data_IF_552566518407
#
_entry.id   IF_552566518407
#
_cell.length_a   1.000
_cell.length_b   1.000
_cell.length_c   1.000
_cell.angle_alpha   90.00
_cell.angle_beta   90.00
_cell.angle_gamma   90.00
#
_symmetry.space_group_name_H-M   'P 1'
#
loop_
_entity.id
_entity.type
_entity.pdbx_description
1 polymer ?
#
# COMPACT_ATOMS: atom_id res chain seq x y z
N UNK A 1 22.19 -4.29 4.50
CA UNK A 1 20.59 -4.43 4.33
C UNK A 1 19.83 -3.77 3.93
N UNK A 2 19.24 -3.51 2.70
CA UNK A 2 18.26 -2.54 2.42
C UNK A 2 16.66 -3.08 2.35
N UNK A 3 15.77 -2.05 2.30
CA UNK A 3 14.15 -2.69 1.90
C UNK A 3 14.48 -3.27 0.84
N UNK A 4 14.61 -3.50 -0.17
CA UNK A 4 14.73 -4.30 -1.19
C UNK A 4 14.87 -5.46 -0.88
N UNK A 5 16.22 -6.21 -0.19
CA UNK A 5 16.72 -7.05 -0.16
C UNK A 5 15.83 -7.95 1.22
N UNK A 6 15.26 -7.44 1.99
CA UNK A 6 14.13 -7.97 2.57
C UNK A 6 12.85 -8.50 2.14
N UNK A 7 12.39 -7.49 1.45
CA UNK A 7 11.24 -7.94 0.19
C UNK A 7 11.33 -8.62 -1.06
N UNK A 8 12.37 -8.89 -1.39
CA UNK A 8 12.64 -9.96 -2.80
C UNK A 8 13.28 -11.29 -2.08
N UNK A 9 13.09 -11.43 -0.53
CA UNK A 9 13.43 -12.87 0.11
C UNK A 9 12.43 -13.75 -0.40
N UNK A 10 12.84 -14.91 -1.04
CA UNK A 10 12.17 -16.00 -1.08
C UNK A 10 10.58 -15.41 -0.23
N UNK A 11 9.29 -16.46 -0.91
CA UNK A 11 8.15 -15.98 0.26
C UNK A 11 7.23 -17.61 -0.45
N UNK A 12 6.74 -18.38 0.48
CA UNK A 12 5.49 -19.15 -0.32
C UNK A 12 4.28 -18.84 0.48
N UNK A 13 3.65 -19.42 0.07
CA UNK A 13 2.25 -19.55 0.13
C UNK A 13 1.63 -20.57 1.18
N UNK A 14 1.83 -20.64 2.28
CA UNK A 14 1.61 -22.38 2.79
C UNK A 14 0.57 -22.73 3.46
N UNK A 15 -0.71 -21.97 3.54
CA UNK A 15 -1.88 -22.50 3.93
C UNK A 15 -2.46 -23.28 2.57
N UNK A 16 -3.25 -24.49 3.04
CA UNK A 16 -3.67 -25.37 2.46
C UNK A 16 -5.37 -25.00 2.53
N UNK A 17 -6.07 -24.36 3.76
CA UNK A 17 -7.35 -23.84 3.49
C UNK A 17 -7.75 -23.02 2.90
N UNK A 18 -8.72 -22.97 1.60
CA UNK A 18 -8.88 -22.27 0.62
C UNK A 18 -10.38 -21.45 1.28
N UNK A 19 -10.56 -20.79 2.06
CA UNK A 19 -11.57 -19.83 2.38
C UNK A 19 -11.22 -18.37 2.53
N UNK A 20 -12.17 -17.56 1.92
CA UNK A 20 -11.57 -16.47 1.60
C UNK A 20 -10.80 -15.41 2.62
N UNK A 21 -11.04 -15.81 3.96
CA UNK A 21 -10.60 -15.14 5.04
C UNK A 21 -9.01 -15.49 4.79
N UNK A 22 -9.02 -17.01 4.93
CA UNK A 22 -7.39 -17.94 5.21
C UNK A 22 -6.41 -17.57 4.67
N UNK A 23 -6.83 -17.31 2.81
CA UNK A 23 -6.04 -16.75 2.04
C UNK A 23 -5.69 -15.60 2.06
N UNK A 24 -6.77 -14.73 2.59
CA UNK A 24 -6.57 -13.18 2.59
C UNK A 24 -4.90 -13.12 3.99
N UNK A 25 -5.73 -13.64 5.27
CA UNK A 25 -4.94 -13.27 5.55
C UNK A 25 -3.51 -13.91 5.58
N UNK A 26 -3.04 -14.48 4.87
CA UNK A 26 -1.66 -15.62 4.58
C UNK A 26 -1.21 -14.36 3.61
N UNK A 27 -1.83 -13.97 2.78
CA UNK A 27 -1.78 -12.88 2.13
C UNK A 27 -1.23 -11.94 2.32
N UNK A 28 -2.03 -11.41 3.85
CA UNK A 28 -1.42 -10.21 4.46
C UNK A 28 -0.14 -10.45 5.21
N UNK A 29 -0.27 -11.66 5.81
CA UNK A 29 1.36 -12.11 6.36
C UNK A 29 2.53 -11.77 5.82
N UNK A 30 2.13 -12.66 4.29
CA UNK A 30 3.56 -12.67 3.53
C UNK A 30 3.92 -10.88 2.72
N UNK A 31 2.77 -10.06 3.40
CA UNK A 31 3.07 -8.43 3.28
C UNK A 31 3.58 -8.02 4.72
N UNK A 32 3.81 -9.31 5.59
CA UNK A 32 5.07 -8.54 6.50
C UNK A 32 4.00 -7.86 7.08
N UNK A 33 2.45 -7.94 7.82
CA UNK A 33 1.23 -7.69 8.89
C UNK A 33 1.61 -8.22 10.16
N UNK A 34 1.76 -9.32 9.94
CA UNK A 34 2.21 -10.29 11.17
C UNK A 34 3.38 -10.16 11.77
N UNK A 35 4.26 -9.29 11.36
CA UNK A 35 5.79 -9.10 12.19
C UNK A 35 5.68 -8.35 13.19
N UNK A 36 5.12 -7.72 13.54
CA UNK A 36 4.74 -6.31 14.70
C UNK A 36 2.81 -6.30 14.97
N UNK A 37 3.21 -7.34 16.60
CA UNK A 37 2.41 -7.52 17.14
C UNK A 37 1.06 -7.53 16.72
N UNK A 38 0.63 -8.48 16.52
CA UNK A 38 -0.82 -8.87 15.36
C UNK A 38 -1.67 -9.22 16.25
N UNK A 39 -2.01 -7.41 16.62
CA UNK A 39 -3.67 -7.29 16.81
C UNK A 39 -4.82 -6.75 16.02
N UNK A 40 -3.85 -7.12 14.25
CA UNK A 40 -4.91 -6.64 13.23
C UNK A 40 -5.66 -8.16 13.03
N UNK A 41 -6.97 -7.88 13.22
CA UNK A 41 -7.72 -9.32 12.44
C UNK A 41 -8.45 -8.79 11.71
N UNK A 42 -9.05 -10.05 10.58
CA UNK A 42 -9.61 -9.93 9.20
C UNK A 42 -10.57 -8.85 8.78
N UNK A 43 -11.16 -8.63 10.19
CA UNK A 43 -12.53 -7.34 10.48
C UNK A 43 -11.61 -6.13 10.31
N UNK A 44 -10.45 -5.96 11.02
CA UNK A 44 -9.59 -4.60 11.10
C UNK A 44 -9.18 -4.34 9.39
N UNK A 45 -9.07 -5.62 8.75
CA UNK A 45 -8.59 -5.17 7.54
C UNK A 45 -9.52 -4.99 6.48
N UNK A 46 -11.00 -5.85 6.57
CA UNK A 46 -12.37 -5.44 6.45
C UNK A 46 -12.62 -3.83 6.60
N UNK A 47 -12.38 -3.63 7.52
CA UNK A 47 -12.61 -2.19 8.18
C UNK A 47 -12.23 -1.20 7.57
N UNK A 48 -10.97 -1.14 7.08
CA UNK A 48 -10.01 -0.42 6.20
C UNK A 48 -10.37 -0.50 4.69
N UNK A 49 -10.21 -1.84 4.20
CA UNK A 49 -11.21 -2.03 2.80
C UNK A 49 -12.43 -0.91 2.44
N UNK A 50 -13.47 -1.23 3.62
CA UNK A 50 -14.69 -0.71 3.66
C UNK A 50 -14.72 1.08 3.85
N UNK A 51 -13.42 1.65 4.46
CA UNK A 51 -13.49 2.75 4.57
C UNK A 51 -13.33 3.30 3.40
N UNK A 52 -11.81 2.55 2.39
CA UNK A 52 -11.90 3.32 1.24
C UNK A 52 -12.94 3.15 0.45
N UNK A 53 -13.55 1.89 0.27
CA UNK A 53 -14.82 2.44 -0.50
C UNK A 53 -16.03 3.10 -0.36
N UNK A 54 -15.75 3.67 1.02
CA UNK A 54 -16.76 4.89 1.96
C UNK A 54 -16.21 6.05 1.12
N UNK A 55 -15.05 6.02 0.48
CA UNK A 55 -14.51 7.35 0.50
C UNK A 55 -14.53 7.91 -0.68
N UNK A 56 -14.51 7.06 -1.50
CA UNK A 56 -15.07 7.24 -3.06
C UNK A 56 -16.11 6.70 -3.80
N UNK A 57 -16.64 7.31 -4.80
CA UNK A 57 -18.17 7.10 -5.54
C UNK A 57 -17.67 5.30 -5.85
N UNK A 58 -17.88 4.44 -5.54
CA UNK A 58 -17.25 3.29 -5.96
C UNK A 58 -18.10 2.79 -7.08
N UNK A 59 -19.90 2.95 -6.92
CA UNK A 59 -20.03 3.00 -8.10
C UNK A 59 -19.53 3.34 -9.45
N UNK A 60 -18.91 4.28 -8.97
CA UNK A 60 -17.74 4.23 -10.92
C UNK A 60 -16.70 4.00 -11.04
N UNK A 61 -16.41 2.84 -10.11
CA UNK A 61 -15.16 2.11 -10.44
C UNK A 61 -15.16 1.03 -10.88
N UNK A 62 -14.69 0.36 -11.74
CA UNK A 62 -14.45 -0.56 -12.69
C UNK A 62 -13.29 -1.85 -12.35
N UNK A 63 -12.32 -1.13 -12.21
CA UNK A 63 -10.74 -1.26 -12.23
C UNK A 63 -9.76 -0.68 -11.37
N UNK A 64 -8.98 -1.63 -10.55
CA UNK A 64 -7.82 -1.53 -9.67
C UNK A 64 -6.78 -1.54 -9.90
N UNK A 65 -5.83 -0.82 -10.10
CA UNK A 65 -4.40 -1.38 -9.80
C UNK A 65 -3.98 -0.49 -8.79
N UNK A 66 -2.67 -1.82 -8.43
CA UNK A 66 -1.92 -1.53 -7.08
C UNK A 66 -0.47 -1.23 -7.53
N UNK A 67 -0.32 -0.04 -6.94
CA UNK A 67 1.39 0.19 -7.14
C UNK A 67 1.83 -0.67 -5.78
N UNK A 68 2.76 -1.51 -5.70
CA UNK A 68 3.90 -2.13 -4.30
C UNK A 68 2.48 -3.16 -4.47
N UNK A 69 2.12 -3.94 -4.84
CA UNK A 69 0.61 -4.76 -4.63
C UNK A 69 1.56 -6.30 -3.99
N UNK A 70 2.45 -6.31 -3.35
CA UNK A 70 3.59 -7.05 -2.70
C UNK A 70 2.47 -8.36 -3.31
N UNK A 71 2.09 -9.54 -2.49
CA UNK A 71 1.05 -10.48 -2.36
C UNK A 71 -0.10 -10.70 -3.04
N UNK A 72 -0.70 -9.55 -3.32
CA UNK A 72 -1.74 -9.43 -4.10
C UNK A 72 -3.18 -9.47 -2.78
N UNK A 73 -2.88 -8.79 -1.91
CA UNK A 73 -3.71 -9.21 -0.50
C UNK A 73 -5.16 -7.98 -0.76
N UNK A 74 -4.61 -6.75 -0.86
CA UNK A 74 -5.48 -5.55 -1.30
C UNK A 74 -6.35 -6.00 -2.59
N UNK A 75 -5.60 -6.40 -4.00
CA UNK A 75 -6.23 -6.50 -5.15
C UNK A 75 -7.36 -8.01 -4.58
N UNK A 76 -6.93 -9.20 -3.79
CA UNK A 76 -7.92 -10.17 -3.94
C UNK A 76 -9.17 -9.72 -2.89
N UNK A 77 -9.10 -8.81 -2.32
CA UNK A 77 -10.11 -8.12 -1.75
C UNK A 77 -11.12 -7.38 -2.54
N UNK A 78 -10.44 -7.05 -3.44
CA UNK A 78 -11.31 -5.70 -5.10
C UNK A 78 -11.49 -7.11 -5.65
N UNK A 79 -11.23 -8.26 -6.25
CA UNK A 79 -11.38 -9.05 -6.82
C UNK A 79 -12.30 -10.20 -6.18
N UNK A 80 -13.07 -10.15 -5.15
CA UNK A 80 -14.08 -11.22 -4.49
C UNK A 80 -14.87 -9.93 -4.69
N UNK A 81 -15.19 -8.43 -4.83
CA UNK A 81 -16.30 -7.27 -5.21
C UNK A 81 -16.23 -7.30 -6.55
N UNK A 82 -15.56 -8.27 -7.80
CA UNK A 82 -15.62 -8.44 -9.45
C UNK A 82 -15.09 -6.97 -9.61
N UNK A 83 -14.11 -6.53 -9.37
CA UNK A 83 -13.32 -5.40 -10.09
C UNK A 83 -12.38 -5.88 -10.54
N UNK A 84 -11.99 -5.70 -11.76
CA UNK A 84 -10.78 -5.58 -12.69
C UNK A 84 -9.64 -5.24 -11.89
N UNK A 85 -8.53 -6.18 -11.82
CA UNK A 85 -7.09 -5.94 -10.92
C UNK A 85 -6.44 -5.91 -11.44
N UNK A 86 -5.28 -5.49 -11.28
CA UNK A 86 -3.65 -5.32 -11.87
C UNK A 86 -2.99 -4.87 -10.48
N UNK A 87 -1.49 -5.33 -11.03
CA UNK A 87 -0.90 -4.65 -9.78
C UNK A 87 1.03 -4.64 -10.45
N UNK A 88 1.52 -3.92 -10.13
CA UNK A 88 3.00 -3.75 -9.44
C UNK A 88 3.48 -3.94 -8.58
N UNK A 89 5.08 -4.76 -8.30
CA UNK A 89 5.86 -4.86 -7.46
C UNK A 89 7.03 -5.01 -7.85
N UNK A 90 8.31 -5.34 -7.16
CA UNK A 90 9.28 -5.34 -7.67
C UNK A 90 10.01 -6.66 -7.11
N UNK A 91 9.15 -7.43 -6.37
CA UNK A 91 9.79 -8.48 -5.44
C UNK A 91 9.05 -9.74 -6.46
N UNK A 92 9.99 -10.33 -7.19
CA UNK A 92 9.34 -11.38 -8.11
C UNK A 92 8.78 -12.94 -7.38
N UNK A 93 8.69 -13.08 -5.99
CA UNK A 93 7.98 -14.00 -5.25
C UNK A 93 6.77 -13.77 -4.73
N UNK A 94 6.17 -12.44 -4.41
CA UNK A 94 5.55 -12.13 -4.45
C UNK A 94 4.32 -11.79 -4.96
N UNK A 95 5.07 -11.31 -6.40
CA UNK A 95 4.21 -10.79 -7.24
C UNK A 95 3.81 -12.33 -7.88
N UNK A 96 4.81 -13.23 -7.84
CA UNK A 96 3.96 -14.78 -8.51
C UNK A 96 2.80 -14.98 -7.54
N UNK A 97 3.02 -14.98 -6.11
CA UNK A 97 1.79 -15.22 -4.91
C UNK A 97 0.76 -14.61 -5.64
N UNK A 98 0.70 -13.24 -5.84
CA UNK A 98 -0.27 -12.69 -6.06
C UNK A 98 -0.80 -12.80 -7.66
N UNK A 99 -0.34 -13.12 -8.51
CA UNK A 99 -1.12 -13.19 -9.68
C UNK A 99 -1.54 -15.29 -10.22
N UNK A 100 -1.04 -15.66 -9.01
CA UNK A 100 -1.60 -16.91 -8.57
C UNK A 100 -2.89 -16.83 -8.15
N UNK A 101 -2.82 -16.32 -6.90
CA UNK A 101 -4.24 -16.07 -5.99
C UNK A 101 -5.44 -15.07 -6.32
N UNK A 102 -4.56 -14.13 -7.18
CA UNK A 102 -5.60 -12.68 -7.66
C UNK A 102 -5.75 -13.11 -9.17
N UNK A 103 -6.75 -12.96 -10.05
CA UNK A 103 -6.76 -13.37 -11.60
C UNK A 103 -6.98 -11.83 -11.98
N UNK A 104 -5.32 -11.43 -12.02
CA UNK A 104 -5.09 -10.03 -12.53
C UNK A 104 -5.25 -9.98 -14.24
N UNK A 105 -4.98 -8.97 -14.28
CA UNK A 105 -5.54 -8.35 -15.67
C UNK A 105 -4.08 -7.94 -16.48
N UNK A 106 -3.20 -7.18 -15.27
CA UNK A 106 -2.03 -6.73 -15.80
C UNK A 106 -0.93 -6.95 -14.31
N UNK A 107 -0.43 -7.29 -14.62
CA UNK A 107 0.63 -7.63 -13.75
C UNK A 107 2.41 -6.99 -14.46
N UNK A 108 2.68 -6.29 -13.46
CA UNK A 108 4.17 -5.65 -13.45
C UNK A 108 4.90 -6.04 -12.80
N UNK A 109 6.39 -6.67 -13.28
CA UNK A 109 7.40 -6.80 -12.02
C UNK A 109 8.37 -5.45 -12.46
N UNK A 110 8.91 -4.99 -11.93
CA UNK A 110 9.64 -3.59 -11.33
C UNK A 110 9.48 -2.66 -10.56
N UNK A 111 10.18 -1.54 -10.55
CA UNK A 111 10.63 -0.51 -9.71
C UNK A 111 9.38 0.49 -9.76
N UNK A 112 8.33 0.80 -8.62
CA UNK A 112 7.25 1.71 -8.97
C UNK A 112 7.36 2.98 -9.64
N UNK A 113 8.78 3.61 -9.97
CA UNK A 113 8.84 4.98 -11.12
C UNK A 113 8.94 4.03 -12.26
N UNK A 114 9.01 2.50 -12.98
CA UNK A 114 8.83 2.15 -14.14
C UNK A 114 7.44 1.36 -14.34
N UNK A 115 6.41 2.25 -13.98
CA UNK A 115 5.28 1.88 -13.99
C UNK A 115 4.61 2.11 -15.53
N UNK A 116 3.95 1.44 -16.17
CA UNK A 116 3.35 1.34 -17.59
C UNK A 116 2.40 1.82 -17.69
N UNK A 117 2.00 2.72 -18.13
CA UNK A 117 0.75 4.09 -17.92
C UNK A 117 -0.17 3.46 -19.14
N UNK A 118 0.32 2.61 -20.14
CA UNK A 118 -0.65 2.53 -21.65
C UNK A 118 -2.09 2.18 -21.24
N UNK A 119 -2.30 0.43 -20.31
CA UNK A 119 -3.76 0.65 -19.73
C UNK A 119 -4.40 1.18 -18.76
N UNK A 120 -5.28 2.27 -18.66
CA UNK A 120 -5.50 2.85 -17.68
C UNK A 120 -6.86 2.06 -16.79
N UNK A 121 -6.69 2.64 -15.05
CA UNK A 121 -7.51 2.27 -14.06
C UNK A 121 -8.32 2.92 -13.88
N UNK A 122 -9.63 2.95 -13.17
CA UNK A 122 -10.30 3.71 -12.58
C UNK A 122 -10.05 4.69 -11.51
N UNK A 123 -9.37 3.13 -10.88
CA UNK A 123 -8.46 3.70 -9.07
C UNK A 123 -7.36 2.97 -9.37
N UNK A 124 -6.31 3.59 -8.81
CA UNK A 124 -4.89 3.76 -8.60
C UNK A 124 -5.02 3.62 -6.77
N UNK A 125 -4.23 2.75 -6.80
CA UNK A 125 -4.18 2.51 -4.76
C UNK A 125 -2.69 2.06 -4.62
N UNK A 126 -2.02 2.71 -3.47
CA UNK A 126 -1.13 1.87 -2.89
C UNK A 126 -1.27 2.24 -1.35
N UNK A 127 -0.90 1.14 -0.93
CA UNK A 127 -0.92 0.81 0.59
C UNK A 127 0.41 0.81 1.46
N UNK A 128 0.77 1.33 1.73
CA UNK A 128 1.91 1.20 3.53
C UNK A 128 3.14 0.89 2.31
N UNK A 129 3.52 1.90 1.00
CA UNK A 129 4.42 1.46 0.07
C UNK A 129 4.73 2.72 -0.23
N UNK A 130 4.42 3.89 0.00
CA UNK A 130 5.75 5.48 0.03
C UNK A 130 6.48 5.77 0.85
N UNK A 131 6.54 4.92 2.15
CA UNK A 131 7.45 4.92 3.39
C UNK A 131 9.00 4.41 2.84
N UNK A 132 8.94 3.62 1.85
CA UNK A 132 9.94 2.57 1.56
C UNK A 132 10.57 3.53 -0.06
N UNK A 133 10.08 4.73 -0.12
CA UNK A 133 10.83 4.78 -1.68
C UNK A 133 11.61 5.77 -1.13
N UNK A 134 12.91 6.06 -1.74
CA UNK A 134 13.91 5.95 -1.05
C UNK A 134 14.49 8.20 -0.88
N UNK A 135 13.48 8.81 -1.49
CA UNK A 135 13.35 9.84 -1.62
C UNK A 135 12.04 10.80 -2.31
N UNK A 136 11.82 12.23 -2.06
CA UNK A 136 10.77 12.94 -2.45
C UNK A 136 10.30 12.82 -3.84
N UNK A 137 11.76 12.87 -4.77
CA UNK A 137 11.83 12.83 -6.05
C UNK A 137 11.30 11.89 -6.82
N UNK A 138 11.83 10.48 -6.19
CA UNK A 138 10.92 9.27 -6.57
C UNK A 138 9.68 8.51 -6.52
N UNK A 139 9.10 9.33 -5.10
CA UNK A 139 7.87 9.41 -5.30
C UNK A 139 6.92 10.58 -5.91
N UNK A 140 7.54 11.80 -6.02
CA UNK A 140 6.77 12.69 -7.01
C UNK A 140 6.78 11.98 -8.64
N UNK A 141 7.96 11.58 -8.63
CA UNK A 141 7.85 10.57 -10.14
C UNK A 141 6.72 9.58 -9.99
N UNK A 142 6.34 8.85 -9.20
CA UNK A 142 5.27 7.67 -9.18
C UNK A 142 4.31 8.35 -9.02
N UNK A 143 4.07 9.48 -8.19
CA UNK A 143 2.63 9.86 -8.38
C UNK A 143 2.55 10.36 -9.71
N UNK A 144 3.29 11.14 -10.53
CA UNK A 144 2.96 11.49 -11.66
C UNK A 144 2.31 10.07 -12.48
N UNK A 145 3.65 9.44 -12.62
CA UNK A 145 2.89 7.64 -13.36
C UNK A 145 1.46 7.16 -12.85
N UNK A 146 1.37 7.45 -11.15
CA UNK A 146 -0.33 6.96 -11.03
C UNK A 146 -1.26 8.12 -11.23
N UNK A 147 -1.14 8.93 -11.86
CA UNK A 147 -1.77 9.92 -12.16
C UNK A 147 -1.90 9.79 -13.80
N UNK A 148 -1.00 9.64 -14.86
CA UNK A 148 -1.34 9.03 -16.33
C UNK A 148 -2.29 8.07 -16.29
N UNK A 149 -1.87 7.03 -15.33
CA UNK A 149 -2.32 5.33 -15.12
C UNK A 149 -3.87 5.84 -14.74
N UNK A 150 -4.29 6.79 -13.98
CA UNK A 150 -5.84 6.77 -13.78
C UNK A 150 -6.80 7.39 -13.90
N UNK A 151 -7.94 6.92 -14.51
CA UNK A 151 -9.01 7.41 -15.14
C UNK A 151 -9.74 8.72 -13.94
N UNK A 152 -9.68 8.34 -12.58
CA UNK A 152 -10.72 8.56 -11.56
C UNK A 152 -10.04 9.06 -10.20
N UNK A 153 -9.04 7.56 -9.87
CA UNK A 153 -9.06 8.67 -8.27
C UNK A 153 -7.85 7.47 -8.04
N UNK A 154 -7.02 8.55 -6.65
CA UNK A 154 -5.23 7.90 -6.51
C UNK A 154 -5.47 7.68 -4.96
N UNK A 155 -5.83 6.44 -4.17
CA UNK A 155 -5.85 6.48 -2.53
C UNK A 155 -4.48 5.94 -2.75
N UNK A 156 -4.21 6.59 -1.47
CA UNK A 156 -2.75 6.19 -1.01
C UNK A 156 -2.97 6.18 0.67
N UNK A 157 -2.99 4.55 1.18
CA UNK A 157 -2.71 4.64 2.36
C UNK A 157 -1.77 4.34 2.93
N UNK A 158 -1.58 4.53 4.78
CA UNK A 158 -0.51 4.27 5.51
C UNK A 158 0.95 5.06 4.88
N UNK A 159 0.54 6.42 5.01
CA UNK A 159 1.97 6.82 5.06
C UNK A 159 2.32 7.89 5.71
N UNK A 160 3.72 7.72 6.21
CA UNK A 160 4.54 7.92 7.11
C UNK A 160 4.22 9.71 7.53
N UNK A 161 3.82 9.88 8.41
CA UNK A 161 3.28 11.72 8.96
C UNK A 161 4.50 12.31 9.38
N UNK A 162 5.16 13.51 8.80
CA UNK A 162 6.87 13.89 9.11
C UNK A 162 6.29 14.78 10.31
N UNK A 163 5.20 15.10 10.90
CA UNK A 163 5.05 15.68 12.20
C UNK A 163 4.98 14.75 13.02
N UNK A 164 4.79 13.44 13.01
CA UNK A 164 5.14 12.16 14.32
C UNK A 164 6.25 11.66 14.45
N UNK A 165 6.50 11.37 12.95
CA UNK A 165 8.28 11.32 13.04
C UNK A 165 9.16 10.84 14.11
N UNK A 166 9.38 12.06 15.08
CA UNK A 166 10.02 11.60 16.09
C UNK A 166 9.02 10.68 17.24
N UNK A 167 7.67 10.64 17.67
CA UNK A 167 6.68 9.87 18.23
C UNK A 167 7.02 8.67 17.79
N UNK A 168 6.92 8.50 15.96
CA UNK A 168 7.27 6.36 15.56
C UNK A 168 8.49 6.43 16.08
N UNK A 169 9.97 7.03 16.23
CA UNK A 169 10.79 6.32 16.50
C UNK A 169 10.66 6.13 17.69
N UNK A 170 10.16 7.23 18.83
CA UNK A 170 10.17 6.31 20.45
C UNK A 170 9.37 5.56 20.64
N UNK A 171 7.98 5.04 19.71
CA UNK A 171 7.35 4.64 19.93
C UNK A 171 8.46 2.78 19.76
N UNK A 172 8.78 3.05 18.24
CA UNK A 172 9.48 1.89 18.04
C UNK A 172 10.76 1.52 19.05
N UNK A 173 11.43 2.42 19.31
CA UNK A 173 13.01 2.46 20.23
C UNK A 173 11.81 1.64 21.75
N UNK A 174 10.91 1.92 22.12
CA UNK A 174 10.40 1.77 23.07
C UNK A 174 9.90 -0.15 23.45
N UNK A 175 9.34 -0.31 21.84
CA UNK A 175 8.50 -1.49 21.83
C UNK A 175 9.65 -2.74 21.05
N UNK A 176 10.57 -2.46 20.26
CA UNK A 176 11.80 -3.37 19.89
C UNK A 176 13.00 -3.10 20.20
N UNK A 177 13.23 -4.26 20.94
CA UNK A 177 14.67 -3.92 21.51
C UNK A 177 15.89 -3.83 20.13
N UNK A 178 17.03 -3.41 21.21
CA UNK A 178 17.80 -2.65 20.12
C UNK A 178 18.09 -2.29 18.64
N UNK A 179 16.39 -1.42 18.58
CA UNK A 179 15.77 -0.81 17.22
C UNK A 179 17.03 -0.31 16.35
N UNK A 180 17.55 0.65 16.88
CA UNK A 180 18.49 1.44 16.49
C UNK A 180 19.44 1.06 15.45
N UNK A 181 20.08 -0.77 16.20
CA UNK A 181 21.04 -1.32 15.81
C UNK A 181 20.25 -2.55 14.51
N UNK A 182 19.11 -3.08 14.65
CA UNK A 182 17.99 -3.76 13.56
C UNK A 182 17.68 -3.01 12.55
N UNK A 183 17.07 -1.77 12.57
CA UNK A 183 17.15 -1.05 11.64
C UNK A 183 17.89 -0.33 11.14
N UNK A 184 19.38 -0.20 11.46
CA UNK A 184 19.87 0.30 10.54
C UNK A 184 20.57 0.27 9.33
N UNK A 185 20.52 1.66 8.53
CA UNK A 185 20.16 1.90 6.76
C UNK A 185 18.59 1.10 6.60
N UNK A 186 17.72 0.52 7.41
CA UNK A 186 16.06 0.86 6.81
C UNK A 186 15.07 1.91 6.98
N UNK A 187 15.84 2.72 6.67
CA UNK A 187 14.93 4.58 6.91
C UNK A 187 13.99 4.19 6.17
N UNK A 188 13.13 5.28 6.96
CA UNK A 188 11.40 5.36 6.31
C UNK A 188 11.22 6.53 5.97
N UNK A 189 10.80 6.72 4.85
CA UNK A 189 10.37 7.98 4.20
C UNK A 189 8.92 8.47 4.96
N UNK A 190 9.26 9.72 5.36
CA UNK A 190 8.15 10.75 6.53
C UNK A 190 7.68 11.89 5.16
N UNK A 191 6.21 12.10 5.06
CA UNK A 191 5.95 13.07 4.44
C UNK A 191 4.87 14.27 5.04
N UNK A 192 5.42 15.45 4.61
CA UNK A 192 4.25 16.03 4.62
C UNK A 192 2.96 15.88 4.08
N UNK A 193 2.12 16.58 4.08
CA UNK A 193 0.60 16.54 3.55
C UNK A 193 0.98 18.06 2.15
N UNK A 194 1.53 18.86 2.64
CA UNK A 194 1.75 20.23 1.68
C UNK A 194 2.34 19.26 0.23
N UNK A 195 2.92 17.76 0.61
CA UNK A 195 3.38 17.09 -0.76
C UNK A 195 2.61 16.93 -1.75
N UNK A 196 1.36 16.32 -1.10
CA UNK A 196 0.40 15.60 -1.81
C UNK A 196 -0.45 17.19 -2.44
N UNK A 197 -0.74 17.59 -1.32
CA UNK A 197 -1.13 19.09 -1.82
C UNK A 197 -0.82 20.16 -3.37
N UNK A 198 0.56 20.13 -3.48
CA UNK A 198 1.26 20.61 -4.28
C UNK A 198 0.97 19.65 -5.43
N UNK A 199 1.37 18.61 -5.51
CA UNK A 199 0.93 17.98 -6.39
C UNK A 199 -0.85 17.49 -6.83
N UNK A 200 -1.42 17.86 -6.03
CA UNK A 200 -3.14 18.05 -6.30
C UNK A 200 -3.38 19.42 -6.71
N UNK A 201 -2.68 20.14 -6.50
CA UNK A 201 -2.85 21.76 -6.85
C UNK A 201 -2.45 21.85 -8.87
N UNK A 202 -1.09 21.11 -8.82
CA UNK A 202 -0.49 21.17 -10.13
C UNK A 202 -1.37 20.82 -11.44
N UNK A 203 -2.59 19.48 -10.74
CA UNK A 203 -2.72 18.71 -11.83
C UNK A 203 -4.04 18.46 -11.91
N UNK A 204 -4.96 19.24 -10.92
CA UNK A 204 -6.33 20.29 -10.85
C UNK A 204 -7.26 19.31 -10.31
N UNK A 205 -6.56 18.42 -9.46
CA UNK A 205 -7.19 17.22 -8.47
C UNK A 205 -7.62 17.96 -6.99
N UNK A 206 -9.13 17.37 -6.91
CA UNK A 206 -9.82 17.36 -5.41
C UNK A 206 -8.76 16.82 -4.57
N UNK A 207 -8.44 16.76 -3.30
CA UNK A 207 -7.51 16.23 -2.05
C UNK A 207 -8.05 15.81 -1.00
N UNK A 208 -8.34 15.05 -0.30
CA UNK A 208 -8.79 14.98 0.96
C UNK A 208 -7.69 13.87 1.57
N UNK A 209 -7.53 14.44 3.10
CA UNK A 209 -7.10 13.22 3.82
C UNK A 209 -7.70 13.04 4.84
N UNK A 210 -7.62 11.66 5.23
CA UNK A 210 -8.39 11.08 6.57
C UNK A 210 -6.84 10.77 7.34
N UNK A 211 -7.46 10.41 8.97
CA UNK A 211 -6.51 9.76 10.09
C UNK A 211 -6.41 8.28 9.38
N UNK A 212 -5.36 7.33 9.99
CA UNK A 212 -5.80 6.43 9.94
C UNK A 212 -6.09 5.98 11.33
N UNK A 213 -7.31 4.90 11.12
CA UNK A 213 -8.36 4.58 12.65
C UNK A 213 -8.76 3.04 12.32
N UNK A 214 -7.56 2.30 11.66
CA UNK A 214 -7.89 0.69 11.43
C UNK A 214 -7.88 0.20 13.34
N UNK A 215 -8.67 -0.88 13.20
CA UNK A 215 -8.84 -1.26 14.78
C UNK A 215 -7.60 -2.33 15.20
N UNK A 216 -7.07 -2.56 16.08
CA UNK A 216 -5.65 -2.86 16.62
C UNK A 216 -4.16 -2.14 15.89
N UNK A 217 -4.48 -1.68 14.46
CA UNK A 217 -3.00 -0.92 13.78
C UNK A 217 -2.61 -0.05 14.90
N UNK A 218 -1.13 -0.63 15.14
CA UNK A 218 -0.52 -0.21 15.98
C UNK A 218 0.31 1.38 15.10
N UNK A 219 0.55 1.71 13.95
CA UNK A 219 1.08 2.67 13.14
C UNK A 219 0.03 3.82 12.79
N UNK A 220 -1.34 3.37 13.90
CA UNK A 220 -2.50 4.50 13.38
C UNK A 220 -2.16 6.28 13.52
N UNK A 221 -1.39 5.97 14.90
CA UNK A 221 -1.41 7.54 15.33
C UNK A 221 0.08 8.29 14.36
N UNK A 222 0.94 7.44 13.58
CA UNK A 222 1.94 7.75 12.77
C UNK A 222 1.59 8.32 11.60
N UNK A 223 0.80 7.86 10.93
CA UNK A 223 0.25 7.96 9.32
C UNK A 223 -0.64 8.28 9.06
N UNK A 224 -1.24 8.50 7.85
CA UNK A 224 -2.41 9.14 7.57
C UNK A 224 -2.42 8.38 5.74
N UNK A 225 -4.16 8.82 5.64
CA UNK A 225 -4.54 8.48 4.53
C UNK A 225 -4.70 9.55 3.35
N UNK A 226 -4.77 9.82 1.99
CA UNK A 226 -4.63 10.34 1.16
C UNK A 226 -5.48 10.21 -0.16
N UNK A 227 -6.24 10.64 -0.21
CA UNK A 227 -7.67 10.59 -1.63
C UNK A 227 -7.38 11.93 -2.67
N UNK A 228 -7.37 11.46 -3.75
CA UNK A 228 -7.53 12.43 -4.86
C UNK A 228 -8.03 12.21 -5.95
N UNK A 229 -9.12 12.83 -6.71
CA UNK A 229 -10.29 12.96 -7.23
C UNK A 229 -9.97 13.61 -8.61
N UNK A 230 -9.87 13.07 -10.18
CA UNK A 230 -9.08 13.41 -10.91
C UNK A 230 -10.50 14.28 -11.60
#
# INVERSE_FOLDING_TARGET
>A
MGWREIWCKEKEFTIQDNTDKTVYLELKRLNGFDVLEGTMTYESFLYQHNCVLSSINIAEVKSVFEVGCGSGANLYMFSRNSFKCGGLDYAPSLLKIAEDHVKLQESQLGEAKLLNTEVKYDLLYSNSVFSYFPNLEYASGVLDKMYEKTNKFIVLLDIHDKNHEEAYHNYRRKNIRNYDEVYKGLDKLFYEKNFFEAFAIRNGLKIEFTRSDVPGYWNNDFVFNCYMYK
#
